data_IF_709429488008
#
_entry.id   IF_709429488008
#
_cell.length_a   1.000
_cell.length_b   1.000
_cell.length_c   1.000
_cell.angle_alpha   90.00
_cell.angle_beta   90.00
_cell.angle_gamma   90.00
#
_symmetry.space_group_name_H-M   'P 1'
#
loop_
_entity.id
_entity.type
_entity.pdbx_description
1 polymer ?
#
# COMPACT_ATOMS: atom_id res chain seq x y z
N UNK A 1 -9.97 -21.35 -7.39
CA UNK A 1 -9.76 -19.75 -8.26
C UNK A 1 -10.56 -19.00 -8.09
N UNK A 2 -10.84 -18.01 -7.17
CA UNK A 2 -11.72 -16.80 -6.59
C UNK A 2 -12.54 -16.23 -8.01
N UNK A 3 -13.43 -15.79 -8.52
CA UNK A 3 -14.19 -15.99 -9.49
C UNK A 3 -14.01 -14.42 -9.58
N UNK A 4 -13.14 -13.43 -9.32
CA UNK A 4 -13.61 -12.11 -8.97
C UNK A 4 -13.25 -11.32 -10.61
N UNK A 5 -14.43 -10.89 -10.50
CA UNK A 5 -14.63 -9.70 -12.19
C UNK A 5 -13.40 -9.02 -11.77
N UNK A 6 -12.81 -8.09 -13.27
CA UNK A 6 -11.76 -7.73 -13.21
C UNK A 6 -12.37 -6.20 -12.47
N UNK A 7 -13.22 -6.12 -12.59
CA UNK A 7 -14.07 -4.63 -11.71
C UNK A 7 -13.28 -4.77 -10.36
N UNK A 8 -13.75 -6.05 -9.67
CA UNK A 8 -13.81 -6.59 -8.04
C UNK A 8 -12.31 -6.06 -7.94
N UNK A 9 -11.44 -6.87 -9.10
CA UNK A 9 -9.99 -6.66 -8.98
C UNK A 9 -9.01 -5.56 -9.00
N UNK A 10 -9.99 -4.64 -10.20
CA UNK A 10 -9.22 -3.56 -9.81
C UNK A 10 -10.02 -2.56 -8.87
N UNK A 11 -11.02 -2.84 -8.19
CA UNK A 11 -11.31 -2.21 -7.07
C UNK A 11 -10.95 -2.66 -5.92
N UNK A 12 -10.65 -3.41 -5.39
CA UNK A 12 -9.71 -4.19 -4.31
C UNK A 12 -8.00 -3.62 -4.89
N UNK A 13 -7.61 -3.70 -5.84
CA UNK A 13 -5.97 -3.00 -6.00
C UNK A 13 -6.28 -1.38 -5.87
N UNK A 14 -7.40 -0.65 -5.92
CA UNK A 14 -7.33 1.20 -5.92
C UNK A 14 -7.57 0.94 -4.01
N UNK A 15 -8.41 0.08 -3.46
CA UNK A 15 -8.22 0.21 -1.95
C UNK A 15 -6.88 -0.26 -1.46
N UNK A 16 -6.12 -1.31 -1.84
CA UNK A 16 -4.80 -1.40 -0.96
C UNK A 16 -3.87 -0.58 -1.57
N UNK A 17 -4.05 0.03 -2.59
CA UNK A 17 -3.30 1.72 -2.90
C UNK A 17 -3.62 2.65 -2.17
N UNK A 18 -4.84 3.05 -1.89
CA UNK A 18 -5.28 4.01 -1.14
C UNK A 18 -4.71 3.70 0.49
N UNK A 19 -4.78 2.81 1.34
CA UNK A 19 -3.77 2.22 2.37
C UNK A 19 -2.63 2.50 2.34
N UNK A 20 -1.78 1.65 1.12
CA UNK A 20 -0.33 1.51 1.01
C UNK A 20 0.18 3.21 0.66
N UNK A 21 -1.18 4.52 -0.18
CA UNK A 21 -0.51 5.78 0.26
C UNK A 21 -0.90 6.47 1.35
N UNK A 22 -1.81 5.80 2.21
CA UNK A 22 -1.84 6.51 3.49
C UNK A 22 -1.19 6.40 4.53
N UNK A 23 -0.23 5.29 4.55
CA UNK A 23 0.61 4.60 5.65
C UNK A 23 2.15 5.37 4.90
N UNK A 24 2.21 5.39 3.62
CA UNK A 24 3.51 6.69 3.15
C UNK A 24 2.99 7.61 3.69
N UNK A 25 2.14 8.14 3.69
CA UNK A 25 1.67 9.94 3.83
C UNK A 25 2.05 9.58 5.55
N UNK A 26 1.56 8.83 6.50
CA UNK A 26 1.83 8.83 8.23
C UNK A 26 3.18 8.73 8.23
N UNK A 27 4.10 7.99 7.49
CA UNK A 27 5.57 7.84 7.67
C UNK A 27 6.13 8.83 7.52
N UNK A 28 5.77 9.63 6.57
CA UNK A 28 6.24 11.01 6.31
C UNK A 28 5.78 12.05 7.15
N UNK A 29 4.67 11.97 7.50
CA UNK A 29 4.59 12.81 8.73
C UNK A 29 5.00 13.28 10.22
N UNK A 30 5.31 11.36 10.28
CA UNK A 30 5.83 11.22 11.65
C UNK A 30 7.15 11.40 11.89
N UNK A 31 7.66 11.20 10.40
CA UNK A 31 9.29 11.52 10.30
C UNK A 31 9.40 13.29 10.52
N UNK A 32 8.80 14.31 9.86
CA UNK A 32 8.79 15.61 10.32
C UNK A 32 7.99 16.12 11.45
N UNK A 33 7.01 15.58 11.93
CA UNK A 33 6.43 16.30 12.63
C UNK A 33 6.17 15.37 14.42
N UNK A 34 7.26 14.03 14.55
CA UNK A 34 7.48 13.80 15.48
C UNK A 34 8.62 13.35 15.64
N UNK A 35 9.26 12.39 14.92
CA UNK A 35 11.21 12.27 15.03
C UNK A 35 11.31 11.08 14.11
N UNK A 36 12.51 10.56 13.84
CA UNK A 36 12.78 10.14 12.75
C UNK A 36 12.72 8.56 13.45
N UNK A 37 12.79 8.12 14.85
CA UNK A 37 12.43 6.87 15.06
C UNK A 37 11.29 6.48 14.98
N UNK A 38 10.17 7.40 15.42
CA UNK A 38 8.99 6.80 14.43
C UNK A 38 8.42 6.32 13.50
N UNK A 39 9.13 7.26 12.34
CA UNK A 39 8.80 7.38 11.54
C UNK A 39 9.91 5.70 10.56
N UNK A 40 10.77 5.44 11.28
CA UNK A 40 11.71 3.90 11.19
C UNK A 40 10.48 3.05 11.57
N UNK A 41 9.74 3.25 12.72
CA UNK A 41 8.94 2.21 12.93
C UNK A 41 7.34 2.41 11.86
N UNK A 42 6.84 3.05 11.32
CA UNK A 42 6.54 3.56 10.16
C UNK A 42 6.56 2.41 8.71
N UNK A 43 7.60 2.81 8.68
CA UNK A 43 8.41 2.67 7.77
C UNK A 43 8.02 0.91 7.25
N UNK A 44 7.97 0.40 8.23
CA UNK A 44 8.29 -1.30 8.39
C UNK A 44 6.48 -1.41 7.59
N UNK A 45 5.20 -1.63 8.44
CA UNK A 45 3.86 -1.69 7.71
C UNK A 45 3.69 -0.85 6.50
N UNK A 46 4.50 0.74 6.36
CA UNK A 46 4.37 0.67 4.86
C UNK A 46 5.01 0.68 3.88
N UNK A 47 6.09 -0.61 4.19
CA UNK A 47 6.76 -1.23 2.88
C UNK A 47 6.19 -2.89 3.40
N UNK A 48 5.00 -3.28 3.92
CA UNK A 48 4.47 -4.41 3.46
C UNK A 48 3.28 -4.00 2.95
N UNK A 49 2.45 -3.07 2.98
CA UNK A 49 1.16 -2.49 2.42
C UNK A 49 1.61 -2.32 1.01
N UNK A 50 2.73 -1.68 0.59
CA UNK A 50 3.47 -0.92 -0.61
C UNK A 50 3.64 -2.48 -1.53
N UNK A 51 4.32 -3.75 -0.79
CA UNK A 51 4.60 -4.40 -1.05
C UNK A 51 3.47 -5.55 -1.65
N UNK A 52 2.34 -5.68 -0.85
CA UNK A 52 1.03 -6.56 -1.03
C UNK A 52 0.00 -5.75 -1.99
N UNK A 53 0.62 -4.19 -2.18
CA UNK A 53 -0.40 -3.28 -3.14
C UNK A 53 0.62 -4.21 -4.53
N UNK A 54 1.63 -4.00 -4.48
CA UNK A 54 2.78 -3.65 -5.88
C UNK A 54 2.25 -5.64 -6.30
N UNK A 55 2.52 -6.32 -5.61
CA UNK A 55 2.26 -8.04 -5.83
C UNK A 55 0.83 -8.46 -6.16
N UNK A 56 0.16 -7.11 -5.86
CA UNK A 56 -1.54 -8.15 -6.08
C UNK A 56 -1.71 -7.29 -7.50
N UNK A 57 -1.05 -6.15 -7.82
CA UNK A 57 -0.60 -5.56 -9.30
C UNK A 57 -0.27 -6.51 -10.38
N UNK A 58 0.88 -6.76 -9.62
CA UNK A 58 1.68 -8.00 -10.59
C UNK A 58 0.88 -8.96 -10.86
N UNK A 59 0.19 -9.85 -9.90
CA UNK A 59 -0.52 -11.12 -10.12
C UNK A 59 -1.47 -10.84 -10.80
N UNK A 60 -2.09 -10.13 -10.86
CA UNK A 60 -3.26 -9.90 -11.88
C UNK A 60 -3.05 -8.85 -13.00
N UNK A 61 -1.80 -8.81 -13.48
CA UNK A 61 -1.64 -8.04 -14.80
C UNK A 61 -2.13 -6.50 -15.05
N UNK A 62 -2.05 -5.64 -13.82
CA UNK A 62 -2.48 -4.61 -13.55
C UNK A 62 -1.41 -3.52 -14.06
N UNK A 63 -0.68 -3.05 -15.22
CA UNK A 63 0.19 -2.03 -15.32
C UNK A 63 0.02 -0.87 -14.26
N UNK A 64 1.47 -0.28 -14.00
CA UNK A 64 1.04 0.95 -13.19
C UNK A 64 1.01 2.23 -13.72
#
# INVERSE_FOLDING_TARGET
>A
MSHKTRTEVLEDSQRKGVVAGAAAAATVVAGFAVSLPAAAVLAVPTAIFGYRWWKHRAENGIRF
#
